data_IF_404081372540
#
_entry.id   IF_404081372540
#
_cell.length_a   1.000
_cell.length_b   1.000
_cell.length_c   1.000
_cell.angle_alpha   90.00
_cell.angle_beta   90.00
_cell.angle_gamma   90.00
#
_symmetry.space_group_name_H-M   'P 1'
#
loop_
_entity.id
_entity.type
_entity.pdbx_description
1 polymer ?
#
# COMPACT_ATOMS: atom_id res chain seq x y z
N UNK A 1 12.94 13.96 -0.07
CA UNK A 1 12.95 12.12 -0.44
C UNK A 1 12.06 11.73 0.86
N UNK A 2 11.33 10.48 0.86
CA UNK A 2 11.04 10.01 2.04
C UNK A 2 11.67 8.87 1.90
N UNK A 3 11.69 8.56 3.53
CA UNK A 3 13.26 7.26 3.52
C UNK A 3 11.74 6.07 3.78
N UNK A 4 11.49 5.07 2.51
CA UNK A 4 10.81 4.14 2.69
C UNK A 4 12.17 2.60 2.14
N UNK A 5 11.63 1.54 3.19
CA UNK A 5 11.43 1.38 4.54
C UNK A 5 11.83 2.07 5.28
N UNK A 6 11.37 2.17 6.65
CA UNK A 6 12.09 2.94 7.45
C UNK A 6 13.38 2.51 7.95
N UNK A 7 14.10 3.47 8.32
CA UNK A 7 16.08 3.32 8.96
C UNK A 7 15.95 4.17 9.81
N UNK A 8 17.12 4.04 10.57
CA UNK A 8 17.81 5.30 11.33
C UNK A 8 18.51 5.94 10.79
N UNK A 9 19.26 6.05 9.71
CA UNK A 9 19.84 7.09 9.04
C UNK A 9 19.22 7.59 7.58
N UNK A 10 19.25 8.65 7.45
CA UNK A 10 18.57 9.04 5.77
C UNK A 10 19.60 8.25 4.60
N UNK A 11 18.62 7.43 3.79
CA UNK A 11 19.44 7.16 2.80
C UNK A 11 20.16 7.58 1.86
N UNK A 12 19.90 9.13 1.67
CA UNK A 12 21.00 9.82 1.28
C UNK A 12 22.22 10.64 1.51
N UNK A 13 22.18 11.19 2.78
CA UNK A 13 22.92 11.66 3.17
C UNK A 13 23.84 11.42 4.63
N UNK A 14 23.01 10.10 5.48
CA UNK A 14 23.70 9.33 6.02
C UNK A 14 23.51 9.89 7.81
N UNK A 15 22.62 11.58 7.44
CA UNK A 15 22.08 11.62 8.96
C UNK A 15 21.04 11.05 9.88
N UNK A 16 21.74 11.29 10.93
CA UNK A 16 20.25 10.63 12.50
C UNK A 16 18.91 11.40 12.16
N UNK A 17 19.45 12.61 11.88
CA UNK A 17 18.12 13.56 11.70
C UNK A 17 16.77 12.94 11.00
N UNK A 18 16.35 12.41 11.30
CA UNK A 18 14.68 12.21 10.32
C UNK A 18 13.81 12.11 11.30
N UNK A 19 12.62 12.56 10.62
CA UNK A 19 11.56 12.91 11.26
C UNK A 19 10.26 12.46 10.83
N UNK A 20 9.26 11.98 11.00
CA UNK A 20 8.13 11.51 10.63
C UNK A 20 6.91 12.70 10.40
N UNK A 21 6.24 12.05 8.74
CA UNK A 21 5.83 12.98 8.45
C UNK A 21 4.50 12.49 7.77
N UNK A 22 2.93 12.95 8.35
CA UNK A 22 2.26 12.40 7.50
C UNK A 22 2.27 12.58 5.96
N UNK A 23 1.97 11.00 5.49
CA UNK A 23 1.57 11.06 4.00
C UNK A 23 0.45 11.00 3.61
N UNK A 24 0.01 11.77 2.25
CA UNK A 24 -1.32 12.12 1.63
C UNK A 24 -2.59 10.89 1.61
N UNK A 25 -1.46 9.35 1.58
CA UNK A 25 -2.39 8.60 1.70
C UNK A 25 -2.43 8.31 -0.05
N UNK A 26 -1.65 8.96 -0.70
CA UNK A 26 -2.59 8.49 -2.39
C UNK A 26 -1.06 7.94 -3.30
N UNK A 27 -1.41 7.26 -4.10
CA UNK A 27 -0.64 6.82 -5.13
C UNK A 27 -1.42 6.21 -5.96
N UNK A 28 -0.29 5.30 -6.93
CA UNK A 28 -1.09 4.97 -8.45
C UNK A 28 -0.08 3.34 -8.17
N UNK A 29 -0.85 2.21 -8.70
CA UNK A 29 -0.38 1.03 -8.78
C UNK A 29 0.77 1.13 -9.26
N UNK A 30 1.98 0.39 -9.51
CA UNK A 30 3.07 0.11 -10.03
C UNK A 30 2.99 -1.13 -10.29
N UNK A 31 2.62 -2.02 -9.82
CA UNK A 31 2.62 -3.29 -10.03
C UNK A 31 1.64 -4.49 -9.21
N UNK A 32 1.81 -5.32 -9.02
CA UNK A 32 0.53 -5.83 -8.72
C UNK A 32 0.17 -7.42 -9.25
N UNK A 33 -0.62 -8.38 -8.59
CA UNK A 33 -0.79 -9.96 -8.99
C UNK A 33 -2.28 -10.34 -8.28
N UNK A 34 -3.06 -11.60 -8.21
CA UNK A 34 -3.80 -12.12 -7.22
C UNK A 34 -3.01 -13.36 -7.29
N UNK A 35 -3.42 -13.44 -6.27
CA UNK A 35 -2.87 -14.54 -4.89
C UNK A 35 -4.31 -15.61 -5.02
N UNK A 36 -4.45 -16.70 -5.54
CA UNK A 36 -5.47 -17.77 -5.36
C UNK A 36 -5.29 -18.49 -4.24
N UNK A 37 -3.85 -18.78 -3.85
CA UNK A 37 -3.77 -19.83 -3.59
C UNK A 37 -2.70 -19.78 -2.09
N UNK A 38 -2.99 -19.18 -0.92
CA UNK A 38 -1.92 -18.10 -0.24
C UNK A 38 -1.46 -19.55 0.50
N UNK A 39 -0.32 -18.76 1.06
CA UNK A 39 0.86 -19.64 1.77
C UNK A 39 0.29 -20.00 3.10
N UNK A 40 -0.12 -18.70 3.63
CA UNK A 40 -0.85 -18.94 4.93
C UNK A 40 -2.11 -18.57 5.27
N UNK A 41 -2.88 -19.25 6.74
CA UNK A 41 -4.42 -18.85 6.67
C UNK A 41 -5.08 -17.64 6.50
N UNK A 42 -4.05 -16.73 7.20
CA UNK A 42 -4.41 -15.20 7.35
C UNK A 42 -5.29 -14.46 6.46
N UNK A 43 -4.52 -15.06 5.06
CA UNK A 43 -5.13 -14.34 3.63
C UNK A 43 -6.25 -14.80 3.20
N UNK A 44 -7.20 -14.63 3.15
CA UNK A 44 -8.20 -14.78 2.35
C UNK A 44 -8.45 -14.63 0.99
N UNK A 45 -8.14 -15.54 0.01
CA UNK A 45 -8.01 -15.94 -1.55
C UNK A 45 -9.50 -15.43 -2.32
N UNK A 46 -9.52 -14.65 -3.00
CA UNK A 46 -8.03 -14.15 -3.87
C UNK A 46 -8.05 -12.95 -3.19
N UNK A 47 -6.81 -12.74 -3.09
CA UNK A 47 -6.09 -11.15 -2.85
C UNK A 47 -5.32 -10.60 -3.94
N UNK A 48 -5.21 -9.06 -3.98
CA UNK A 48 -4.02 -8.68 -4.63
C UNK A 48 -3.06 -7.90 -4.11
N UNK A 49 -2.02 -8.50 -4.09
CA UNK A 49 -0.98 -7.65 -3.65
C UNK A 49 -0.22 -7.02 -4.63
N UNK A 50 0.06 -5.20 -4.09
CA UNK A 50 0.07 -4.32 -5.45
C UNK A 50 1.55 -3.65 -4.53
N UNK A 51 2.70 -3.19 -5.51
CA UNK A 51 3.40 -2.14 -4.95
C UNK A 51 2.67 -0.85 -5.39
N UNK A 52 2.70 -0.14 -4.77
CA UNK A 52 1.98 1.54 -5.26
C UNK A 52 2.97 2.18 -5.02
N UNK A 53 2.92 2.80 -6.00
CA UNK A 53 4.07 4.58 -6.13
C UNK A 53 3.19 5.26 -5.60
N UNK A 54 3.27 5.72 -3.96
CA UNK A 54 2.42 7.02 -3.10
C UNK A 54 3.56 8.33 -4.25
N UNK A 55 2.57 9.35 -3.69
CA UNK A 55 2.58 10.83 -4.73
C UNK A 55 3.76 11.08 -3.85
N UNK A 56 4.15 11.07 -2.48
CA UNK A 56 5.84 11.33 -2.10
C UNK A 56 6.56 10.54 -3.03
N UNK A 57 6.43 10.15 -3.54
CA UNK A 57 7.44 9.36 -4.85
C UNK A 57 8.44 8.21 -4.15
N UNK A 58 7.92 7.23 -3.23
CA UNK A 58 8.12 6.00 -2.83
C UNK A 58 6.83 5.02 -2.85
N UNK A 59 8.07 3.87 -2.81
CA UNK A 59 7.06 2.68 -3.22
C UNK A 59 6.42 1.42 -1.82
N UNK A 60 5.25 1.29 -1.87
CA UNK A 60 4.86 0.46 -0.79
C UNK A 60 4.24 -1.11 -1.53
N UNK A 61 4.60 -2.36 -0.78
CA UNK A 61 4.34 -3.28 -0.93
C UNK A 61 3.02 -3.13 0.01
N UNK A 62 1.31 -3.34 -0.72
CA UNK A 62 0.47 -3.54 0.13
C UNK A 62 -0.55 -4.35 -0.37
N UNK A 63 -2.01 -4.49 -0.03
CA UNK A 63 -3.08 -5.28 -0.75
C UNK A 63 -3.83 -4.07 -1.60
N UNK A 64 -4.91 -4.25 -2.39
CA UNK A 64 -5.82 -4.10 -2.88
C UNK A 64 -6.86 -4.40 -2.63
N UNK A 65 -7.97 -3.56 -2.25
CA UNK A 65 -9.17 -4.12 -1.65
C UNK A 65 -10.56 -3.29 -2.18
N UNK A 66 -11.60 -3.37 -2.16
CA UNK A 66 -12.98 -2.98 -2.29
C UNK A 66 -12.74 -3.05 -4.59
N UNK A 67 -11.81 -3.57 -5.03
CA UNK A 67 -11.78 -3.32 -5.97
C UNK A 67 -11.44 -5.02 -6.68
N UNK A 68 -12.24 -5.32 -7.44
CA UNK A 68 -12.48 -6.37 -8.44
C UNK A 68 -10.84 -6.62 -9.15
N UNK A 69 -10.30 -7.76 -8.97
CA UNK A 69 -9.11 -8.26 -9.63
C UNK A 69 -8.85 -8.05 -11.22
N UNK A 70 -9.87 -8.12 -11.71
CA UNK A 70 -10.13 -8.07 -12.92
C UNK A 70 -10.49 -5.80 -13.24
N UNK A 71 -10.35 -5.64 -12.46
CA UNK A 71 -10.74 -4.08 -12.37
C UNK A 71 -8.82 -3.36 -12.28
N UNK A 72 -8.16 -3.64 -11.53
CA UNK A 72 -6.75 -3.52 -11.36
C UNK A 72 -5.80 -3.65 -12.28
N UNK A 73 -5.71 -2.35 -12.71
CA UNK A 73 -4.67 -2.32 -13.91
C UNK A 73 -3.29 -1.06 -13.50
N UNK A 74 -1.84 -1.58 -14.05
CA UNK A 74 -1.22 -0.69 -13.51
C UNK A 74 -1.18 0.89 -13.65
N UNK A 75 -0.93 1.91 -12.97
CA UNK A 75 -1.31 3.06 -13.49
C UNK A 75 -2.77 3.36 -12.35
N UNK A 76 -3.52 2.92 -11.75
CA UNK A 76 -5.00 2.76 -11.25
C UNK A 76 -4.46 3.97 -10.19
N UNK A 77 -5.17 4.96 -10.01
CA UNK A 77 -5.00 5.96 -8.69
C UNK A 77 -6.02 5.13 -7.22
N UNK A 78 -5.43 5.67 -6.16
CA UNK A 78 -5.31 4.74 -5.42
C UNK A 78 -5.62 5.63 -4.40
N UNK A 79 -6.03 5.26 -3.01
CA UNK A 79 -6.06 5.86 -1.85
C UNK A 79 -5.87 4.73 -0.66
N UNK A 80 -5.38 5.31 0.05
CA UNK A 80 -5.20 4.08 1.83
C UNK A 80 -6.33 4.03 2.03
N UNK A 81 -6.50 2.65 2.65
CA UNK A 81 -7.78 2.39 3.91
C UNK A 81 -6.74 1.55 4.61
N UNK A 82 -7.50 1.96 5.54
CA UNK A 82 -6.67 1.04 7.14
C UNK A 82 -7.14 0.20 7.33
N UNK A 83 -7.05 -1.18 7.12
CA UNK A 83 -7.51 -2.36 7.35
C UNK A 83 -7.68 -3.26 8.85
N UNK A 84 -8.00 -3.75 9.58
CA UNK A 84 -8.18 -4.64 10.41
C UNK A 84 -7.22 -5.62 10.36
N UNK A 85 -6.92 -6.75 10.62
CA UNK A 85 -6.36 -7.49 10.39
C UNK A 85 -6.02 -8.63 11.80
N UNK A 86 -6.43 -8.05 12.87
CA UNK A 86 -6.60 -9.02 14.26
C UNK A 86 -6.36 -8.09 15.76
N UNK A 87 -6.59 -8.61 16.51
CA UNK A 87 -6.53 -7.77 17.86
C UNK A 87 -5.08 -6.67 17.56
N UNK A 88 -5.46 -5.59 17.76
CA UNK A 88 -4.65 -4.60 17.76
C UNK A 88 -3.97 -4.13 16.75
N UNK A 89 -3.82 -4.82 15.06
CA UNK A 89 -3.11 -4.47 13.97
C UNK A 89 -4.01 -4.36 13.44
N UNK A 90 -3.37 -3.23 13.07
CA UNK A 90 -3.78 -2.35 11.25
C UNK A 90 -2.85 -1.98 10.27
N UNK A 91 -3.63 -2.41 9.07
CA UNK A 91 -2.27 -2.33 8.22
C UNK A 91 -2.80 -1.67 6.88
N UNK A 92 -2.09 -1.00 5.97
CA UNK A 92 -2.35 0.16 5.43
C UNK A 92 -2.72 -0.74 4.05
N UNK A 93 -4.03 -0.89 3.78
CA UNK A 93 -4.39 -1.45 2.45
C UNK A 93 -4.53 -0.31 1.52
N UNK A 94 -5.05 -0.44 0.53
CA UNK A 94 -5.46 0.74 -0.97
C UNK A 94 -6.99 0.24 -1.80
N UNK A 95 -6.97 1.42 -1.94
CA UNK A 95 -8.70 1.07 -2.66
C UNK A 95 -8.37 1.85 -4.05
N UNK A 96 -9.36 1.81 -4.95
CA UNK A 96 -9.75 2.65 -6.26
C UNK A 96 -9.62 4.06 -5.36
N UNK A 97 -9.28 4.91 -6.62
CA UNK A 97 -9.92 6.40 -6.23
C UNK A 97 -10.53 6.81 -7.09
N UNK A 98 -12.13 6.77 -6.30
CA UNK A 98 -13.63 7.09 -6.99
C UNK A 98 -14.44 6.28 -6.78
N UNK A 99 -14.33 5.14 -5.72
CA UNK A 99 -15.35 4.57 -5.37
C UNK A 99 -15.64 4.94 -4.16
N UNK A 100 -16.16 6.33 -3.80
CA UNK A 100 -17.42 6.84 -2.54
C UNK A 100 -18.84 6.82 -3.26
N UNK A 101 -19.06 5.10 -4.03
CA UNK A 101 -20.48 5.02 -3.73
C UNK A 101 -21.19 4.10 -2.72
N UNK A 102 -21.76 5.33 -2.36
CA UNK A 102 -22.73 4.77 -0.81
C UNK A 102 -22.97 3.81 0.01
#
# INVERSE_FOLDING_TARGET
MANFPPTEHCRQCLSEVVDWREGSGRGEIYSWTVVYRPVTPEFEPPYAPAIVTLDEGYQMLTNVVGVPPEDIEVGLRVRVRFHDVGPGVTLPYFTAEGTDSS
#
